data_IF_931812497298
#
_entry.id   IF_931812497298
#
_cell.length_a   1.000
_cell.length_b   1.000
_cell.length_c   1.000
_cell.angle_alpha   90.00
_cell.angle_beta   90.00
_cell.angle_gamma   90.00
#
_symmetry.space_group_name_H-M   'P 1'
#
loop_
_entity.id
_entity.type
_entity.pdbx_description
1 polymer ?
#
# COMPACT_ATOMS: atom_id res chain seq x y z
N UNK A 1 25.47 18.12 -11.20
CA UNK A 1 24.27 17.03 -10.88
C UNK A 1 24.21 15.92 -10.74
N UNK A 2 23.33 15.31 -9.59
CA UNK A 2 24.16 13.48 -9.63
C UNK A 2 23.60 12.89 -11.37
N UNK A 3 24.14 12.27 -11.65
CA UNK A 3 24.27 10.97 -12.72
C UNK A 3 22.75 10.16 -12.48
N UNK A 4 22.43 9.31 -13.57
CA UNK A 4 21.47 8.38 -13.43
C UNK A 4 21.93 7.20 -12.63
N UNK A 5 23.06 6.69 -12.60
CA UNK A 5 23.62 5.75 -12.29
C UNK A 5 23.25 5.84 -10.52
N UNK A 6 23.90 6.84 -9.89
CA UNK A 6 24.29 7.31 -8.52
C UNK A 6 22.07 7.82 -8.17
N UNK A 7 21.49 7.80 -9.27
CA UNK A 7 19.89 8.09 -9.01
C UNK A 7 19.42 6.55 -8.61
N UNK A 8 20.34 5.35 -9.48
CA UNK A 8 19.45 4.16 -9.74
C UNK A 8 20.17 3.82 -8.55
N UNK A 9 21.33 3.68 -7.72
CA UNK A 9 21.54 3.23 -6.24
C UNK A 9 21.35 3.53 -5.20
N UNK A 10 20.32 5.51 -5.26
CA UNK A 10 19.88 5.65 -3.84
C UNK A 10 18.72 5.01 -4.07
N UNK A 11 17.69 4.95 -5.61
CA UNK A 11 16.27 4.25 -5.38
C UNK A 11 16.54 2.81 -4.84
N UNK A 12 17.67 2.10 -5.44
CA UNK A 12 17.59 0.95 -4.74
C UNK A 12 18.07 0.70 -3.09
N UNK A 13 18.68 1.33 -3.00
CA UNK A 13 18.86 1.63 -1.49
C UNK A 13 17.50 2.01 -0.67
N UNK A 14 16.59 2.71 -1.11
CA UNK A 14 15.48 3.01 -0.51
C UNK A 14 14.42 2.16 -0.38
N UNK A 15 14.66 1.49 -1.58
CA UNK A 15 13.05 0.02 -2.17
C UNK A 15 13.80 -1.06 -1.12
N UNK A 16 14.87 -1.43 -0.33
CA UNK A 16 15.67 -1.73 0.11
C UNK A 16 15.19 -1.43 1.82
N UNK A 17 15.33 -0.72 2.34
CA UNK A 17 15.06 0.13 3.50
C UNK A 17 13.84 0.41 3.94
N UNK A 18 12.74 0.03 3.21
CA UNK A 18 11.34 -0.32 3.08
C UNK A 18 10.92 -1.34 4.01
N UNK A 19 10.36 -1.04 5.01
CA UNK A 19 9.80 -2.04 6.49
C UNK A 19 8.52 -2.25 6.31
N UNK A 20 8.46 -3.02 6.51
CA UNK A 20 6.95 -3.89 6.88
C UNK A 20 6.43 -3.21 8.45
N UNK A 21 5.47 -3.01 8.66
CA UNK A 21 4.51 -3.16 10.22
C UNK A 21 4.64 -4.71 10.96
N UNK A 22 5.39 -5.28 11.35
CA UNK A 22 5.21 -6.40 12.14
C UNK A 22 3.92 -6.58 12.90
N UNK A 23 3.02 -7.68 13.14
CA UNK A 23 2.04 -7.90 14.26
C UNK A 23 2.33 -7.81 15.34
N UNK A 24 3.69 -8.28 15.56
CA UNK A 24 4.45 -7.96 16.76
C UNK A 24 5.07 -6.82 17.80
N UNK A 25 5.16 -5.58 16.37
CA UNK A 25 4.85 -4.40 17.16
C UNK A 25 3.55 -3.70 17.68
N UNK A 26 2.68 -4.16 17.07
CA UNK A 26 1.40 -3.64 17.88
C UNK A 26 1.75 -3.56 19.08
N UNK A 27 1.02 -3.19 19.65
CA UNK A 27 0.79 -2.89 21.51
C UNK A 27 0.18 -3.86 21.98
N UNK A 28 -0.28 -4.57 22.65
CA UNK A 28 -1.11 -5.72 23.48
C UNK A 28 -2.07 -5.27 24.31
N UNK A 29 -2.36 -3.49 23.43
CA UNK A 29 -3.33 -3.21 24.39
C UNK A 29 -4.39 -2.49 23.21
N UNK A 30 -5.63 -2.41 23.76
CA UNK A 30 -6.44 -1.21 22.92
C UNK A 30 -6.07 0.30 22.88
N UNK A 31 -5.69 1.02 22.13
CA UNK A 31 -4.87 2.32 21.55
C UNK A 31 -6.57 3.26 21.67
N UNK A 32 -6.01 4.82 22.04
CA UNK A 32 -7.39 5.49 21.93
C UNK A 32 -6.97 6.18 20.45
N UNK A 33 -8.01 6.88 19.72
CA UNK A 33 -7.28 6.99 18.22
C UNK A 33 -6.10 8.17 18.22
N UNK A 34 -5.63 9.02 19.09
CA UNK A 34 -4.48 9.39 19.08
C UNK A 34 -3.44 8.69 18.94
N UNK A 35 -3.41 7.78 19.83
CA UNK A 35 -2.15 6.30 19.85
C UNK A 35 -2.44 5.98 18.75
N UNK A 36 -3.54 5.69 18.18
CA UNK A 36 -3.59 4.97 16.70
C UNK A 36 -3.23 5.40 15.61
N UNK A 37 -3.41 7.08 15.64
CA UNK A 37 -2.68 7.95 14.59
C UNK A 37 -1.16 8.50 14.63
N UNK A 38 -1.14 7.71 15.87
CA UNK A 38 0.58 8.51 16.15
C UNK A 38 1.44 6.90 16.26
N UNK A 39 0.64 5.50 16.04
CA UNK A 39 1.16 4.65 15.91
C UNK A 39 1.16 4.63 13.95
N UNK A 40 0.53 4.36 13.96
CA UNK A 40 0.61 5.03 12.10
C UNK A 40 1.95 5.53 11.35
N UNK A 41 1.59 6.97 12.20
CA UNK A 41 2.51 8.06 11.96
C UNK A 41 4.31 7.53 11.82
N UNK A 42 4.73 6.69 13.06
CA UNK A 42 5.88 6.57 13.38
C UNK A 42 6.22 5.47 12.64
N UNK A 43 5.56 4.11 11.94
CA UNK A 43 5.50 3.37 11.16
C UNK A 43 5.66 2.99 9.82
N UNK A 44 4.67 3.41 9.54
CA UNK A 44 4.17 3.52 7.87
C UNK A 44 4.79 4.98 7.26
N UNK A 45 5.63 6.16 7.99
CA UNK A 45 5.96 7.19 6.97
C UNK A 45 6.79 7.12 6.87
N UNK A 46 7.16 6.16 5.75
CA UNK A 46 8.84 5.75 5.14
C UNK A 46 9.37 6.88 4.33
N UNK A 47 8.36 7.89 3.68
CA UNK A 47 8.03 9.02 3.24
C UNK A 47 8.35 10.61 3.46
N UNK A 48 8.94 10.52 4.95
CA UNK A 48 8.50 11.75 5.15
C UNK A 48 9.51 13.37 4.51
N UNK A 49 10.41 12.91 4.09
CA UNK A 49 11.60 13.57 3.24
C UNK A 49 10.70 14.61 1.90
N UNK A 50 9.39 13.60 1.30
CA UNK A 50 8.68 14.15 -0.05
C UNK A 50 7.30 14.71 0.39
N UNK A 51 7.41 15.20 1.37
CA UNK A 51 6.33 16.16 2.56
C UNK A 51 5.23 15.33 2.37
N UNK A 52 4.55 14.40 2.26
CA UNK A 52 3.39 13.55 2.24
C UNK A 52 2.39 14.00 3.37
N UNK A 53 1.58 13.98 3.15
CA UNK A 53 0.02 14.36 3.74
C UNK A 53 0.11 13.74 4.92
N UNK A 54 -0.79 13.47 5.94
CA UNK A 54 -1.13 12.65 7.46
C UNK A 54 -1.07 11.31 6.63
N UNK A 55 -0.98 10.31 7.05
CA UNK A 55 -0.78 8.95 6.72
C UNK A 55 -2.20 8.39 6.94
N UNK A 56 -2.75 8.95 8.00
CA UNK A 56 -4.47 8.52 8.53
C UNK A 56 -4.70 9.66 9.14
N UNK A 57 -6.01 10.42 8.91
CA UNK A 57 -6.53 11.17 9.64
C UNK A 57 -7.73 10.57 10.52
N UNK A 58 -7.75 10.60 11.86
CA UNK A 58 -9.29 10.98 12.43
C UNK A 58 -10.28 10.51 12.30
N UNK A 59 -10.48 11.75 11.18
CA UNK A 59 -11.76 11.56 10.22
C UNK A 59 -11.76 10.42 9.12
N UNK A 60 -10.30 10.10 8.61
CA UNK A 60 -10.65 8.84 7.97
C UNK A 60 -10.96 7.70 8.96
N UNK A 61 -10.61 7.78 9.55
CA UNK A 61 -10.57 6.50 10.65
C UNK A 61 -12.15 6.24 10.84
N UNK A 62 -12.91 7.19 11.32
CA UNK A 62 -13.96 7.55 11.62
C UNK A 62 -14.92 7.40 10.49
N UNK A 63 -14.38 7.27 9.12
CA UNK A 63 -15.39 7.23 8.21
C UNK A 63 -15.00 5.55 7.67
N UNK A 64 -14.27 4.97 8.05
CA UNK A 64 -13.96 3.24 7.84
C UNK A 64 -15.05 2.63 8.76
N UNK A 65 -14.65 2.99 10.15
CA UNK A 65 -15.72 2.42 10.91
C UNK A 65 -17.09 3.16 10.70
N UNK A 66 -17.45 4.31 10.64
CA UNK A 66 -19.05 4.63 9.82
C UNK A 66 -19.39 3.84 8.42
N UNK A 67 -18.47 3.20 7.72
CA UNK A 67 -18.84 2.33 6.88
C UNK A 67 -18.79 1.04 6.78
N UNK A 68 -18.27 0.42 7.80
CA UNK A 68 -18.20 -1.06 8.05
C UNK A 68 -17.54 -1.60 7.69
N UNK A 69 -16.69 -0.91 7.28
CA UNK A 69 -14.65 -1.22 6.77
C UNK A 69 -14.34 -1.70 7.75
N UNK A 70 -14.55 -1.43 9.07
CA UNK A 70 -13.81 -2.47 10.71
C UNK A 70 -14.84 -1.72 11.39
N UNK A 71 -15.26 -2.49 12.44
CA UNK A 71 -16.08 -2.71 13.23
C UNK A 71 -15.60 -1.75 14.50
N UNK A 72 -16.92 -0.59 14.88
CA UNK A 72 -16.50 0.53 15.79
C UNK A 72 -16.08 -0.02 16.97
N UNK A 73 -14.61 1.01 17.37
CA UNK A 73 -14.19 0.90 18.33
C UNK A 73 -14.62 0.69 19.72
N UNK A 74 -14.58 -0.35 20.59
CA UNK A 74 -14.95 -0.63 22.10
C UNK A 74 -14.57 0.40 23.28
N UNK A 75 -15.80 1.14 23.77
CA UNK A 75 -14.92 2.19 24.09
C UNK A 75 -13.90 3.09 24.61
N UNK A 76 -14.44 3.30 22.94
CA UNK A 76 -13.36 4.62 22.17
C UNK A 76 -11.87 3.91 22.25
N UNK A 77 -11.86 2.72 21.97
CA UNK A 77 -10.39 2.02 21.68
C UNK A 77 -10.59 1.17 20.51
N UNK A 78 -9.51 0.86 20.08
CA UNK A 78 -8.85 0.20 18.99
C UNK A 78 -8.21 -0.99 19.26
N UNK A 79 -8.55 -2.28 19.07
CA UNK A 79 -7.79 -3.37 19.32
C UNK A 79 -6.68 -3.80 18.17
N UNK A 80 -6.09 -4.67 18.60
CA UNK A 80 -4.68 -5.01 17.32
C UNK A 80 -5.31 -5.63 15.67
N UNK A 81 -6.80 -5.96 15.87
CA UNK A 81 -7.37 -6.33 14.06
C UNK A 81 -7.46 -4.78 13.68
N UNK A 82 -8.19 -3.89 14.42
CA UNK A 82 -8.28 -2.65 13.78
C UNK A 82 -6.96 -2.34 13.21
N UNK A 83 -6.25 -1.96 14.06
CA UNK A 83 -4.88 -1.82 13.62
C UNK A 83 -4.02 -2.63 12.59
N UNK A 84 -4.15 -3.64 12.57
CA UNK A 84 -4.05 -4.43 11.24
C UNK A 84 -4.81 -4.42 10.09
N UNK A 85 -5.91 -3.91 10.21
CA UNK A 85 -7.11 -3.62 9.32
C UNK A 85 -6.82 -2.34 8.61
N UNK A 86 -6.37 -1.27 9.27
CA UNK A 86 -5.83 0.24 9.05
C UNK A 86 -4.52 0.09 8.57
N UNK A 87 -3.49 -1.07 8.66
CA UNK A 87 -2.45 -1.05 7.96
C UNK A 87 -2.65 -1.25 6.34
N UNK A 88 -3.40 -2.68 6.65
CA UNK A 88 -3.94 -3.23 4.91
C UNK A 88 -4.29 -1.91 4.62
N UNK A 89 -5.43 -1.12 4.60
CA UNK A 89 -6.63 -0.50 4.05
C UNK A 89 -5.21 0.77 3.43
N UNK A 90 -4.35 1.16 4.36
CA UNK A 90 -3.37 2.18 3.65
C UNK A 90 -2.74 2.01 2.71
N UNK A 91 -1.94 0.54 2.52
CA UNK A 91 -1.34 0.28 1.32
C UNK A 91 -2.30 0.52 -0.04
N UNK A 92 -3.80 0.24 0.28
CA UNK A 92 -4.62 0.49 -0.96
C UNK A 92 -5.58 1.73 -1.08
N UNK A 93 -5.67 3.00 -0.05
CA UNK A 93 -5.80 4.20 -0.02
C UNK A 93 -5.85 5.14 -1.28
N UNK A 94 -4.06 4.57 -1.82
CA UNK A 94 -4.21 5.51 -2.90
C UNK A 94 -3.81 4.71 -4.33
N UNK A 95 -4.40 3.77 -4.15
CA UNK A 95 -4.52 2.71 -5.29
C UNK A 95 -5.56 2.83 -6.10
N UNK A 96 -6.52 2.35 -5.29
CA UNK A 96 -7.93 1.70 -5.40
C UNK A 96 -8.92 3.44 -5.21
N UNK A 97 -10.26 2.73 -5.27
CA UNK A 97 -11.23 4.21 -5.16
C UNK A 97 -11.79 3.20 -3.54
N UNK A 98 -12.53 4.48 -2.81
CA UNK A 98 -13.11 4.02 -1.68
C UNK A 98 -14.09 2.78 -1.60
N UNK A 99 -14.45 2.82 -2.62
CA UNK A 99 -15.74 1.86 -3.21
C UNK A 99 -15.30 0.52 -2.91
N UNK A 100 -14.39 0.48 -3.85
CA UNK A 100 -13.31 -0.60 -4.24
C UNK A 100 -12.64 -1.01 -2.80
N UNK A 101 -12.43 -0.46 -2.14
CA UNK A 101 -11.68 -0.78 -0.74
C UNK A 101 -12.80 -1.05 0.29
N UNK A 102 -13.77 -0.77 0.24
CA UNK A 102 -15.13 -0.87 0.73
C UNK A 102 -15.46 -2.65 0.59
N UNK A 103 -15.80 -2.82 -0.67
CA UNK A 103 -16.36 -4.09 -1.90
C UNK A 103 -14.86 -5.36 -0.81
N UNK A 104 -13.69 -4.91 -1.33
CA UNK A 104 -12.58 -5.92 -1.18
C UNK A 104 -12.29 -6.43 0.40
N UNK A 105 -12.82 -5.66 0.99
CA UNK A 105 -12.24 -5.52 2.89
C UNK A 105 -13.42 -5.90 3.37
N UNK A 106 -14.77 -5.61 2.79
CA UNK A 106 -15.78 -6.19 3.71
C UNK A 106 -15.83 -8.04 4.10
N UNK A 107 -15.66 -9.01 2.98
CA UNK A 107 -15.50 -10.34 3.63
C UNK A 107 -14.33 -10.40 4.47
N UNK A 108 -13.44 -9.67 4.46
CA UNK A 108 -12.19 -9.47 5.61
C UNK A 108 -12.57 -9.25 6.91
N UNK A 109 -13.57 -8.04 7.02
CA UNK A 109 -14.06 -7.50 8.22
C UNK A 109 -15.31 -8.30 8.29
N UNK A 110 -16.11 -9.10 8.21
CA UNK A 110 -17.19 -9.83 8.50
C UNK A 110 -16.86 -11.09 8.90
N UNK A 111 -15.41 -11.90 8.39
CA UNK A 111 -15.48 -13.37 8.37
C UNK A 111 -13.97 -13.54 9.38
N UNK A 112 -12.96 -13.00 9.28
CA UNK A 112 -11.70 -12.68 10.11
C UNK A 112 -11.31 -11.78 10.97
N UNK A 113 -12.06 -10.71 11.55
CA UNK A 113 -11.94 -9.49 12.51
C UNK A 113 -11.61 -10.12 13.52
N UNK A 114 -12.80 -11.15 14.16
CA UNK A 114 -12.92 -11.52 15.22
C UNK A 114 -12.05 -12.91 15.52
N UNK A 115 -11.90 -12.84 17.14
CA UNK A 115 -11.08 -13.97 17.33
C UNK A 115 -11.49 -15.25 17.38
N UNK A 116 -11.03 -16.26 17.25
CA UNK A 116 -11.33 -17.18 16.97
C UNK A 116 -11.90 -17.77 15.35
N UNK A 117 -11.64 -16.76 14.67
CA UNK A 117 -12.13 -16.87 13.16
C UNK A 117 -10.38 -18.04 12.25
N UNK A 118 -11.06 -18.55 11.66
CA UNK A 118 -10.36 -19.50 10.53
C UNK A 118 -9.79 -19.16 8.88
N UNK A 119 -8.82 -18.53 8.75
CA UNK A 119 -7.86 -18.24 9.25
C UNK A 119 -8.00 -16.48 10.68
N UNK A 120 -7.38 -16.61 11.25
CA UNK A 120 -7.61 -15.17 11.85
C UNK A 120 -6.98 -14.12 11.20
N UNK A 121 -7.49 -12.82 11.75
CA UNK A 121 -6.87 -11.77 10.55
C UNK A 121 -5.07 -11.54 10.84
N UNK A 122 -4.68 -12.12 11.89
CA UNK A 122 -3.26 -11.92 12.24
C UNK A 122 -2.63 -12.65 10.85
N UNK A 123 -3.25 -14.16 11.24
CA UNK A 123 -2.94 -14.80 10.56
C UNK A 123 -2.42 -14.89 8.91
N UNK A 124 -3.81 -14.01 8.34
CA UNK A 124 -4.19 -13.58 6.95
C UNK A 124 -3.21 -12.18 6.62
N UNK A 125 -3.01 -11.48 7.58
CA UNK A 125 -1.79 -10.76 7.38
C UNK A 125 -0.53 -11.14 6.81
N UNK A 126 0.00 -11.88 8.23
CA UNK A 126 1.18 -12.42 8.08
C UNK A 126 1.43 -13.32 6.57
N UNK A 127 0.59 -13.76 6.01
CA UNK A 127 0.11 -14.64 4.89
C UNK A 127 0.68 -13.97 3.63
N UNK A 128 -0.01 -12.42 3.99
CA UNK A 128 -0.06 -11.53 2.52
C UNK A 128 0.98 -11.17 2.44
N UNK A 129 2.04 -11.02 3.75
CA UNK A 129 3.16 -9.78 3.84
C UNK A 129 4.45 -10.79 3.71
N UNK A 130 4.22 -12.27 3.87
CA UNK A 130 4.77 -13.33 3.42
C UNK A 130 5.96 -13.23 2.04
N UNK A 131 4.83 -13.21 1.10
CA UNK A 131 5.10 -12.95 -0.26
C UNK A 131 5.59 -11.50 -0.76
N UNK A 132 5.80 -10.23 0.48
CA UNK A 132 5.96 -9.38 -0.09
C UNK A 132 8.14 -9.39 0.18
N UNK A 133 8.40 -10.51 0.75
CA UNK A 133 10.03 -10.64 0.55
C UNK A 133 10.27 -11.12 -0.56
N UNK A 134 9.66 -11.93 -1.74
CA UNK A 134 10.22 -12.41 -2.56
C UNK A 134 9.77 -11.28 -3.97
N UNK A 135 8.73 -10.42 -3.76
CA UNK A 135 8.50 -9.27 -4.62
C UNK A 135 9.69 -8.63 -4.59
N UNK A 136 10.12 -8.27 -3.60
CA UNK A 136 11.09 -6.82 -3.25
C UNK A 136 12.45 -7.34 -4.11
N UNK A 137 13.24 -8.02 -4.60
CA UNK A 137 14.11 -9.10 -4.98
C UNK A 137 13.66 -9.05 -6.25
N UNK A 138 12.29 -9.70 -7.04
CA UNK A 138 12.06 -9.42 -8.06
C UNK A 138 11.97 -7.87 -8.52
N UNK A 139 11.59 -6.84 -7.75
CA UNK A 139 10.97 -5.68 -8.26
C UNK A 139 12.35 -5.01 -8.18
N UNK A 140 13.47 -5.06 -7.95
CA UNK A 140 15.03 -4.28 -8.12
C UNK A 140 15.68 -5.19 -9.13
N UNK A 141 15.49 -6.41 -9.53
CA UNK A 141 16.04 -7.37 -11.14
C UNK A 141 15.49 -6.45 -11.86
N UNK A 142 14.03 -5.85 -11.47
CA UNK A 142 13.49 -5.64 -12.67
C UNK A 142 13.43 -4.01 -13.01
N UNK A 143 13.85 -3.33 -12.14
CA UNK A 143 14.24 -1.74 -11.81
C UNK A 143 15.46 -1.68 -12.56
N UNK A 144 16.33 -2.59 -12.13
CA UNK A 144 17.90 -2.81 -12.96
C UNK A 144 18.02 -2.97 -14.65
N UNK A 145 16.84 -3.81 -14.47
CA UNK A 145 16.88 -4.06 -16.44
C UNK A 145 16.11 -3.06 -17.06
N UNK A 146 15.31 -2.46 -15.99
CA UNK A 146 14.60 -1.05 -17.10
C UNK A 146 15.72 0.11 -16.98
N UNK A 147 16.01 0.44 -15.99
CA UNK A 147 17.65 1.05 -16.29
C UNK A 147 18.22 0.76 -17.25
N UNK A 148 18.60 -0.24 -17.34
CA UNK A 148 19.65 -0.61 -18.36
C UNK A 148 18.86 -0.69 -20.02
N UNK A 149 18.11 -1.03 -19.92
CA UNK A 149 17.09 -0.50 -21.39
C UNK A 149 16.97 0.76 -21.43
N UNK A 150 16.69 1.62 -20.70
CA UNK A 150 16.86 2.64 -20.79
C UNK A 150 18.12 4.05 -21.22
N UNK A 151 19.03 3.42 -20.49
CA UNK A 151 20.56 3.88 -20.71
C UNK A 151 21.15 3.54 -22.31
N UNK A 152 20.14 2.25 -22.70
CA UNK A 152 20.48 2.02 -24.21
C UNK A 152 19.53 2.82 -25.27
N UNK A 153 18.59 4.04 -24.81
CA UNK A 153 17.61 4.82 -25.63
C UNK A 153 18.64 5.96 -26.22
N UNK A 154 18.50 6.40 -27.30
CA UNK A 154 18.85 7.82 -28.05
C UNK A 154 20.32 7.92 -28.16
N UNK A 155 20.84 6.94 -28.24
CA UNK A 155 22.81 6.77 -28.50
C UNK A 155 22.88 6.84 -30.00
N UNK A 156 22.13 6.88 -30.75
CA UNK A 156 22.14 7.52 -32.18
C UNK A 156 22.09 9.03 -32.28
N UNK A 157 21.75 9.27 -31.79
CA UNK A 157 20.69 10.89 -32.31
C UNK A 157 22.06 11.67 -31.47
N UNK A 158 22.62 12.70 -31.67
CA UNK A 158 23.48 13.90 -31.58
C UNK A 158 22.56 14.76 -30.64
N UNK A 159 22.61 14.76 -29.48
CA UNK A 159 22.47 15.90 -28.59
C UNK A 159 22.54 15.72 -27.58
N UNK A 160 22.91 16.94 -27.03
CA UNK A 160 23.48 17.53 -25.49
C UNK A 160 22.77 17.14 -24.46
N UNK A 161 21.21 17.20 -24.61
CA UNK A 161 20.24 16.26 -23.36
C UNK A 161 20.43 15.13 -23.71
N UNK A 162 20.84 13.94 -23.85
CA UNK A 162 20.68 12.68 -23.82
C UNK A 162 20.85 11.80 -22.46
N UNK A 163 21.07 12.42 -21.29
CA UNK A 163 21.35 11.75 -20.38
C UNK A 163 19.94 12.53 -19.30
N UNK A 164 19.56 13.07 -19.38
CA UNK A 164 18.41 13.48 -19.88
C UNK A 164 17.11 12.90 -20.13
N UNK A 165 17.03 12.77 -21.21
CA UNK A 165 16.25 11.43 -22.20
C UNK A 165 16.16 10.02 -21.86
N UNK A 166 17.20 9.83 -21.55
CA UNK A 166 17.46 8.14 -20.89
C UNK A 166 16.62 8.63 -19.15
N UNK A 167 17.16 9.33 -18.65
CA UNK A 167 16.41 9.52 -17.14
C UNK A 167 15.11 9.51 -17.73
N UNK A 168 14.40 10.12 -18.46
CA UNK A 168 13.17 10.58 -18.71
C UNK A 168 12.67 8.59 -19.03
N UNK A 169 13.16 8.34 -20.33
CA UNK A 169 12.31 6.76 -20.47
C UNK A 169 12.33 5.83 -19.57
N UNK A 170 13.92 5.85 -18.20
CA UNK A 170 13.18 5.16 -17.11
C UNK A 170 12.46 5.27 -16.25
N UNK A 171 12.06 6.87 -16.31
CA UNK A 171 11.07 7.07 -15.28
C UNK A 171 9.82 6.74 -15.97
N UNK A 172 9.72 7.10 -17.33
CA UNK A 172 8.40 6.57 -17.87
C UNK A 172 7.83 4.93 -17.65
N UNK A 173 9.20 3.89 -17.79
CA UNK A 173 9.28 2.66 -17.63
C UNK A 173 8.94 2.15 -16.30
N UNK A 174 8.91 3.15 -15.27
CA UNK A 174 8.56 2.70 -13.98
C UNK A 174 7.15 3.31 -13.90
N UNK A 175 6.73 4.51 -14.77
CA UNK A 175 5.62 4.86 -14.23
C UNK A 175 4.17 4.37 -15.56
N UNK A 176 4.55 3.64 -16.52
CA UNK A 176 3.76 2.74 -17.33
C UNK A 176 3.67 1.28 -16.47
N UNK A 177 4.66 0.82 -15.81
CA UNK A 177 4.26 -0.27 -14.64
C UNK A 177 3.18 -0.08 -13.53
N UNK A 178 3.08 1.16 -12.71
CA UNK A 178 2.06 1.96 -12.00
C UNK A 178 0.61 1.48 -12.69
N UNK A 179 0.84 2.28 -13.68
CA UNK A 179 -0.21 2.66 -14.89
C UNK A 179 -0.92 0.82 -14.97
N UNK A 180 0.04 0.23 -15.37
CA UNK A 180 -0.87 -1.20 -16.00
C UNK A 180 -1.31 -1.69 -14.57
N UNK A 181 -0.36 -2.08 -13.77
CA UNK A 181 -0.78 -3.08 -12.43
C UNK A 181 -2.32 -2.54 -11.82
N UNK A 182 -2.27 -0.82 -11.74
CA UNK A 182 -3.45 -0.28 -11.35
C UNK A 182 -4.48 -0.42 -12.20
N UNK A 183 -4.39 0.04 -13.61
CA UNK A 183 -5.37 -1.06 -14.00
C UNK A 183 -5.94 -2.57 -14.25
N UNK A 184 -5.16 -3.26 -13.94
CA UNK A 184 -5.24 -4.92 -13.73
C UNK A 184 -6.08 -4.86 -12.30
N UNK A 185 -5.41 -4.46 -11.52
CA UNK A 185 -6.40 -3.91 -9.66
C UNK A 185 -7.59 -3.22 -10.12
N UNK A 186 -8.16 -2.82 -11.05
CA UNK A 186 -8.84 -1.93 -11.14
C UNK A 186 -10.27 -2.49 -11.61
N UNK A 187 -9.67 -3.36 -12.66
CA UNK A 187 -10.59 -4.71 -13.26
C UNK A 187 -11.24 -5.35 -12.28
N UNK A 188 -9.92 -5.88 -11.44
CA UNK A 188 -10.41 -7.34 -10.54
C UNK A 188 -10.99 -6.70 -9.77
N UNK A 189 -11.20 -5.45 -9.39
CA UNK A 189 -12.33 -4.71 -8.08
C UNK A 189 -13.57 -4.39 -8.91
N UNK A 190 -13.68 -4.30 -9.84
CA UNK A 190 -14.64 -4.45 -11.10
C UNK A 190 -15.80 -5.57 -10.93
N UNK A 191 -15.12 -6.70 -11.23
CA UNK A 191 -15.26 -8.08 -11.35
C UNK A 191 -15.85 -8.52 -10.46
N UNK A 192 -14.98 -8.08 -9.01
CA UNK A 192 -16.04 -8.24 -7.55
C UNK A 192 -17.17 -7.64 -7.35
N UNK A 193 -17.35 -6.45 -7.81
CA UNK A 193 -18.66 -5.61 -8.02
C UNK A 193 -19.25 -6.09 -8.47
N UNK A 194 -19.46 -6.65 -9.76
CA UNK A 194 -20.54 -7.86 -10.75
C UNK A 194 -20.95 -9.05 -10.02
N UNK A 195 -19.73 -9.68 -9.22
CA UNK A 195 -19.99 -10.71 -8.61
C UNK A 195 -20.92 -10.75 -6.93
N UNK A 196 -20.30 -9.72 -6.47
CA UNK A 196 -21.38 -9.35 -4.89
C UNK A 196 -22.21 -8.04 -5.27
N UNK A 197 -22.65 -8.27 -5.13
CA UNK A 197 -23.75 -6.97 -5.64
C UNK A 197 -23.82 -6.37 -4.08
N UNK A 198 -23.39 -5.18 -3.37
CA UNK A 198 -23.68 -5.01 -2.21
C UNK A 198 -25.32 -4.67 -1.84
N UNK A 199 -25.17 -5.64 -0.58
CA UNK A 199 -27.17 -6.11 -0.13
C UNK A 199 -27.22 -4.66 0.37
N UNK A 200 -28.16 -3.43 -0.13
CA UNK A 200 -28.64 -2.35 0.28
C UNK A 200 -29.09 -2.55 1.65
N UNK A 201 -30.02 -3.94 1.96
CA UNK A 201 -30.40 -4.21 3.44
C UNK A 201 -29.73 -4.28 4.56
N UNK A 202 -28.15 -4.07 4.77
CA UNK A 202 -27.23 -3.89 6.35
C UNK A 202 -27.31 -2.70 6.60
N UNK A 203 -27.57 -1.73 5.77
CA UNK A 203 -28.20 -0.70 6.76
C UNK A 203 -29.54 -0.48 7.24
N UNK A 204 -29.33 -1.43 8.62
CA UNK A 204 -30.04 -1.40 9.59
C UNK A 204 -30.07 -1.03 10.74
#
# INVERSE_FOLDING_TARGET
MKSNEERLQDLLAYVDSLTRVHPSEIPGIDLYMDQVTTFMDSHLNTSKWLGEDKILTKTMINNYAKNNLLPPPVKKRYSKNHLLMLILIYYFKNVISFRDIEQLFSPISEHHFSHGSSPELEELYNEIFSLEKGQRKRLQEDVMAKFDAASQTFKDYDCEDREYLQLFAFISELAFDVYLKKQMIEILAEQLRQETPVNPKKKK
#
